data_IF_525798028561
#
_entry.id   IF_525798028561
#
_cell.length_a   1.000
_cell.length_b   1.000
_cell.length_c   1.000
_cell.angle_alpha   90.00
_cell.angle_beta   90.00
_cell.angle_gamma   90.00
#
_symmetry.space_group_name_H-M   'P 1'
#
loop_
_entity.id
_entity.type
_entity.pdbx_description
1 polymer ?
#
# COMPACT_ATOMS: atom_id res chain seq x y z
N UNK A 1 -57.30 -9.19 4.55
CA UNK A 1 -55.74 -9.11 3.66
C UNK A 1 -54.75 -8.93 3.91
N UNK A 2 -53.74 -9.17 4.86
CA UNK A 2 -52.22 -8.61 5.17
C UNK A 2 -51.33 -9.42 4.00
N UNK A 3 -50.59 -8.52 3.70
CA UNK A 3 -49.27 -9.45 2.91
C UNK A 3 -48.16 -9.52 3.60
N UNK A 4 -47.87 -10.95 3.66
CA UNK A 4 -46.83 -11.42 4.49
C UNK A 4 -45.33 -11.43 3.75
N UNK A 5 -44.23 -11.00 4.17
CA UNK A 5 -43.24 -10.62 3.08
C UNK A 5 -42.24 -12.07 3.80
N UNK A 6 -41.90 -12.68 2.76
CA UNK A 6 -41.07 -14.04 3.13
C UNK A 6 -39.92 -13.13 2.80
N UNK A 7 -38.84 -13.14 3.95
CA UNK A 7 -37.05 -13.03 3.46
C UNK A 7 -36.60 -14.19 3.13
N UNK A 8 -35.93 -14.57 2.21
CA UNK A 8 -34.79 -15.35 1.47
C UNK A 8 -33.93 -15.10 2.16
N UNK A 9 -32.79 -15.51 2.89
CA UNK A 9 -31.61 -15.42 2.79
C UNK A 9 -30.99 -16.84 2.98
N UNK A 10 -30.50 -17.53 2.42
CA UNK A 10 -29.45 -18.93 2.79
C UNK A 10 -29.79 -19.83 1.58
N UNK A 11 -28.26 -19.87 0.26
CA UNK A 11 -27.41 -19.40 0.90
C UNK A 11 -26.73 -21.09 -0.08
N UNK A 12 -26.61 -20.90 -1.60
CA UNK A 12 -25.73 -22.07 -1.49
C UNK A 12 -24.94 -21.50 -3.11
N UNK A 13 -24.29 -22.42 -3.45
CA UNK A 13 -23.46 -22.64 -4.55
C UNK A 13 -22.78 -21.49 -5.48
N UNK A 14 -21.46 -22.25 -5.67
CA UNK A 14 -20.86 -21.64 -6.66
C UNK A 14 -19.90 -20.93 -6.85
N UNK A 15 -18.13 -21.13 -6.74
CA UNK A 15 -16.82 -20.38 -6.55
C UNK A 15 -16.62 -19.18 -7.62
N UNK A 16 -17.67 -18.11 -6.82
CA UNK A 16 -17.80 -16.91 -7.09
C UNK A 16 -15.74 -16.22 -6.77
N UNK A 17 -15.23 -16.58 -7.64
CA UNK A 17 -13.46 -15.47 -7.93
C UNK A 17 -14.19 -13.97 -7.31
N UNK A 18 -13.96 -13.16 -6.59
CA UNK A 18 -14.02 -12.03 -6.81
C UNK A 18 -13.76 -11.00 -7.78
N UNK A 19 -15.15 -10.29 -8.32
CA UNK A 19 -14.68 -9.41 -9.23
C UNK A 19 -13.32 -9.18 -9.52
N UNK A 20 -12.53 -9.50 -9.96
CA UNK A 20 -10.84 -8.66 -10.68
C UNK A 20 -11.66 -7.13 -10.59
N UNK A 21 -11.68 -6.57 -10.04
CA UNK A 21 -12.01 -4.86 -9.87
C UNK A 21 -11.10 -4.50 -10.93
N UNK A 22 -11.56 -3.94 -12.13
CA UNK A 22 -10.46 -3.17 -13.45
C UNK A 22 -9.55 -2.47 -12.60
N UNK A 23 -8.33 -3.19 -12.64
CA UNK A 23 -6.95 -2.35 -11.87
C UNK A 23 -7.35 -1.20 -12.44
N UNK A 24 -7.63 0.16 -11.34
CA UNK A 24 -7.58 1.56 -11.55
C UNK A 24 -5.53 1.25 -11.33
N UNK A 25 -4.66 1.21 -12.42
CA UNK A 25 -3.84 1.15 -12.81
C UNK A 25 -3.19 2.52 -12.74
N UNK A 26 -3.99 3.66 -13.00
CA UNK A 26 -3.63 4.51 -13.20
C UNK A 26 -2.90 5.30 -11.50
N UNK A 27 -3.92 5.58 -10.88
CA UNK A 27 -3.94 6.69 -10.02
C UNK A 27 -3.03 5.82 -7.99
N UNK A 28 -2.88 4.53 -8.25
CA UNK A 28 -2.17 3.71 -7.60
C UNK A 28 -0.99 3.30 -7.76
N UNK A 29 -0.62 3.79 -8.95
CA UNK A 29 1.47 3.54 -9.38
C UNK A 29 1.45 4.48 -9.57
N UNK A 30 0.89 5.52 -10.19
CA UNK A 30 1.30 6.97 -9.91
C UNK A 30 1.76 7.30 -8.63
N UNK A 31 0.86 7.26 -7.61
CA UNK A 31 1.01 7.68 -6.24
C UNK A 31 1.90 6.79 -5.80
N UNK A 32 2.54 5.58 -5.74
CA UNK A 32 3.89 4.49 -5.47
C UNK A 32 4.75 5.18 -6.10
N UNK A 33 4.76 5.68 -7.19
CA UNK A 33 6.26 6.25 -7.83
C UNK A 33 6.22 7.64 -7.24
N UNK A 34 5.83 8.90 -6.86
CA UNK A 34 5.99 9.73 -6.55
C UNK A 34 6.52 9.61 -4.92
N UNK A 35 5.80 8.81 -4.58
CA UNK A 35 6.09 7.93 -2.75
C UNK A 35 7.84 7.24 -3.06
N UNK A 36 8.13 6.83 -3.86
CA UNK A 36 9.34 6.32 -4.43
C UNK A 36 10.37 7.25 -4.49
N UNK A 37 9.88 8.40 -5.41
CA UNK A 37 10.68 9.70 -5.42
C UNK A 37 10.92 10.16 -4.07
N UNK A 38 9.98 10.45 -3.11
CA UNK A 38 10.49 10.75 -2.04
C UNK A 38 11.29 10.03 -0.85
N UNK A 39 10.92 8.58 -1.19
CA UNK A 39 12.16 7.77 -1.09
C UNK A 39 13.64 7.71 -1.36
N UNK A 40 13.94 8.03 -2.49
CA UNK A 40 15.35 8.66 -3.26
C UNK A 40 15.52 10.08 -2.59
N UNK A 41 14.70 11.01 -2.39
CA UNK A 41 15.35 11.92 -2.08
C UNK A 41 15.42 12.04 -0.19
N UNK A 42 14.95 10.80 0.45
CA UNK A 42 15.15 10.95 1.95
C UNK A 42 16.59 10.06 2.06
N UNK A 43 16.70 9.39 1.03
CA UNK A 43 18.13 8.59 0.44
C UNK A 43 19.33 9.72 0.27
N UNK A 44 19.43 10.70 -0.68
CA UNK A 44 20.07 11.64 -0.84
C UNK A 44 20.42 12.60 0.55
N UNK A 45 19.22 13.14 1.10
CA UNK A 45 19.02 13.89 2.75
C UNK A 45 20.40 12.77 3.40
N UNK A 46 19.94 11.42 3.52
CA UNK A 46 20.57 10.53 4.50
C UNK A 46 22.43 11.07 3.95
N UNK A 47 22.53 10.68 2.81
CA UNK A 47 23.79 10.94 2.70
C UNK A 47 24.46 12.08 2.77
N UNK A 48 23.96 12.99 2.63
CA UNK A 48 24.36 14.59 3.05
C UNK A 48 24.58 14.44 4.32
N UNK A 49 23.58 14.24 5.46
CA UNK A 49 23.59 14.36 6.97
C UNK A 49 25.17 13.37 6.87
N UNK A 50 25.38 12.22 6.52
CA UNK A 50 26.51 11.20 6.40
C UNK A 50 27.89 11.73 6.93
N UNK A 51 27.76 12.97 4.88
CA UNK A 51 29.08 13.36 4.98
C UNK A 51 28.98 14.60 6.06
N UNK A 52 28.49 15.48 6.34
CA UNK A 52 28.35 16.56 7.29
C UNK A 52 28.62 15.89 8.53
N UNK A 53 28.79 13.92 8.86
CA UNK A 53 28.78 13.98 10.41
C UNK A 53 27.34 13.67 11.66
N UNK A 54 26.07 14.53 10.59
CA UNK A 54 25.03 14.43 11.52
C UNK A 54 24.48 12.70 11.60
N UNK A 55 24.65 12.75 12.45
CA UNK A 55 24.31 10.73 12.85
C UNK A 55 22.51 10.85 13.32
N UNK A 56 22.20 11.81 13.72
CA UNK A 56 20.61 11.74 13.90
C UNK A 56 20.04 11.81 12.77
N UNK A 57 20.33 13.16 12.13
CA UNK A 57 19.81 13.23 10.32
C UNK A 57 19.80 12.06 9.66
N UNK A 58 21.14 11.66 9.35
CA UNK A 58 21.18 10.42 8.60
C UNK A 58 20.32 8.95 9.22
N UNK A 59 20.33 8.78 10.67
CA UNK A 59 19.21 7.97 10.62
C UNK A 59 17.51 8.33 10.56
N UNK A 60 17.10 8.96 10.68
CA UNK A 60 15.93 10.12 10.38
C UNK A 60 15.35 9.70 8.97
N UNK A 61 16.60 10.34 8.41
CA UNK A 61 16.07 10.24 6.95
C UNK A 61 16.69 8.96 5.88
N UNK A 62 17.04 7.94 6.84
CA UNK A 62 16.99 6.53 6.62
C UNK A 62 15.92 5.57 7.00
N UNK A 63 15.29 5.77 8.10
CA UNK A 63 13.70 5.30 8.31
C UNK A 63 12.82 5.83 7.27
N UNK A 64 12.98 6.98 7.28
CA UNK A 64 11.54 8.22 6.59
C UNK A 64 11.72 7.06 4.86
N UNK A 65 13.40 6.82 4.60
CA UNK A 65 13.00 6.11 2.95
C UNK A 65 12.57 4.99 3.04
N UNK A 66 12.73 3.85 4.00
CA UNK A 66 12.38 2.62 4.66
C UNK A 66 11.08 2.31 4.38
N UNK A 67 10.16 3.22 4.97
CA UNK A 67 8.67 3.54 5.38
C UNK A 67 8.16 4.19 4.29
N UNK A 68 8.86 5.11 3.27
CA UNK A 68 8.20 5.54 1.72
C UNK A 68 8.40 4.06 1.02
N UNK A 69 9.28 3.72 0.79
CA UNK A 69 9.33 2.24 0.60
C UNK A 69 8.21 1.21 0.44
N UNK A 70 8.11 1.03 1.80
CA UNK A 70 7.08 0.09 2.57
C UNK A 70 5.69 0.88 1.99
N UNK A 71 5.78 1.59 2.05
CA UNK A 71 4.11 2.56 1.44
C UNK A 71 4.15 2.63 0.38
N UNK A 72 5.00 2.45 -0.70
CA UNK A 72 4.93 2.22 -1.83
C UNK A 72 4.38 0.69 -2.72
N UNK A 73 5.50 0.16 -2.30
CA UNK A 73 4.79 -1.58 -2.09
C UNK A 73 3.67 -1.79 -1.37
N UNK A 74 3.21 -1.56 -0.90
CA UNK A 74 1.63 -1.54 -0.18
C UNK A 74 0.53 -0.73 -1.25
N UNK A 75 0.88 0.15 -1.74
CA UNK A 75 0.37 0.53 -2.72
C UNK A 75 0.08 0.13 -4.28
N UNK A 76 1.54 -0.36 -4.49
CA UNK A 76 1.45 -1.85 -5.60
C UNK A 76 0.82 -2.84 -5.76
N UNK A 77 0.75 -3.62 -4.29
CA UNK A 77 0.19 -4.69 -4.02
C UNK A 77 -1.52 -4.35 -4.10
N UNK A 78 -2.33 -3.05 -3.45
CA UNK A 78 -3.18 -3.50 -3.56
C UNK A 78 -3.94 -4.06 -2.30
N UNK A 79 -5.47 -3.54 -2.13
CA UNK A 79 -5.95 -4.63 -0.61
C UNK A 79 -6.16 -5.73 -0.89
N UNK A 80 -5.58 -6.98 -1.87
CA UNK A 80 -5.36 -8.10 -2.17
C UNK A 80 -3.82 -8.70 -1.59
N UNK A 81 -3.16 -7.88 -1.69
CA UNK A 81 -1.58 -7.46 -1.22
C UNK A 81 -1.02 -7.31 -0.16
N UNK A 82 -1.49 -6.55 0.42
CA UNK A 82 -0.79 -6.13 1.48
C UNK A 82 -0.97 -6.80 2.70
N UNK A 83 -1.57 -8.36 2.52
CA UNK A 83 -1.66 -9.11 3.56
C UNK A 83 -0.57 -10.15 3.40
N UNK A 84 0.07 -10.31 1.98
CA UNK A 84 1.07 -10.73 1.97
C UNK A 84 2.33 -10.25 2.17
N UNK A 85 2.37 -8.98 2.25
CA UNK A 85 3.45 -7.67 2.66
C UNK A 85 3.54 -7.72 4.38
N UNK A 86 2.08 -7.67 5.33
CA UNK A 86 2.43 -7.93 6.15
C UNK A 86 2.95 -8.75 6.99
N UNK A 87 2.97 -10.01 6.40
CA UNK A 87 2.99 -11.41 6.97
C UNK A 87 4.93 -11.60 7.17
N UNK A 88 5.26 -10.52 5.83
CA UNK A 88 6.63 -10.84 5.36
C UNK A 88 7.53 -9.93 6.23
#
# INVERSE_FOLDING_TARGET
MEPQLTLFVTGADTGSSPPRRRRRVGRAERMAQRIDDLASRAEREAEECRLAGDAVGERKAREQARDARRSAQILRAGPGGVAALMAA
#
